data_IF_290639452051
#
_entry.id   IF_290639452051
#
_cell.length_a   1.000
_cell.length_b   1.000
_cell.length_c   1.000
_cell.angle_alpha   90.00
_cell.angle_beta   90.00
_cell.angle_gamma   90.00
#
_symmetry.space_group_name_H-M   'P 1'
#
loop_
_entity.id
_entity.type
_entity.pdbx_description
1 polymer ?
#
# COMPACT_ATOMS: atom_id res chain seq x y z
N UNK A 1 18.38 18.46 -9.11
CA UNK A 1 17.53 18.25 -8.44
C UNK A 1 17.14 17.76 -7.42
N UNK A 2 17.19 18.23 -6.21
CA UNK A 2 16.85 17.90 -4.96
C UNK A 2 15.22 17.00 -4.52
N UNK A 3 15.13 15.56 -4.31
CA UNK A 3 13.84 15.59 -3.97
C UNK A 3 13.78 14.37 -2.64
N UNK A 4 13.13 14.82 -2.08
CA UNK A 4 12.22 14.28 -0.59
C UNK A 4 11.49 13.23 -0.55
N UNK A 5 11.94 12.10 -0.23
CA UNK A 5 10.77 11.02 0.04
C UNK A 5 10.12 10.69 1.45
N UNK A 6 8.85 11.04 1.50
CA UNK A 6 8.49 11.26 2.90
C UNK A 6 8.08 9.54 3.71
N UNK A 7 8.55 9.00 4.73
CA UNK A 7 8.30 7.65 5.32
C UNK A 7 9.54 6.95 5.13
N UNK A 8 9.23 5.68 5.86
CA UNK A 8 10.79 4.85 6.35
C UNK A 8 10.17 3.36 5.95
N UNK A 9 9.49 2.79 5.16
CA UNK A 9 9.14 1.47 5.14
C UNK A 9 9.66 1.02 3.86
N UNK A 10 9.18 -0.35 3.38
CA UNK A 10 9.85 -0.90 2.17
C UNK A 10 9.41 -0.09 0.88
N UNK A 11 8.24 0.28 1.06
CA UNK A 11 7.50 0.81 -0.44
C UNK A 11 8.26 2.06 0.03
N UNK A 12 8.42 2.70 0.96
CA UNK A 12 9.47 4.46 0.64
C UNK A 12 10.69 3.97 0.15
N UNK A 13 11.25 2.84 0.45
CA UNK A 13 13.18 2.17 -0.11
C UNK A 13 13.02 1.72 -1.22
N UNK A 14 11.45 1.24 -2.37
CA UNK A 14 10.96 1.12 -3.89
C UNK A 14 11.13 2.00 -4.55
N UNK A 15 10.62 3.22 -4.14
CA UNK A 15 10.53 4.45 -4.32
C UNK A 15 11.72 5.07 -4.60
N UNK A 16 12.78 5.28 -3.33
CA UNK A 16 13.91 5.91 -3.16
C UNK A 16 14.97 5.00 -4.57
N UNK A 17 14.46 3.68 -4.24
CA UNK A 17 15.51 3.29 -5.25
C UNK A 17 14.99 3.17 -6.67
N UNK A 18 13.93 2.85 -7.39
CA UNK A 18 13.38 3.50 -8.36
C UNK A 18 13.78 5.00 -8.67
N UNK A 19 13.41 6.38 -8.31
CA UNK A 19 14.19 7.58 -8.27
C UNK A 19 15.34 7.66 -8.36
N UNK A 20 16.71 6.58 -7.97
CA UNK A 20 17.92 6.59 -7.99
C UNK A 20 18.47 6.01 -9.11
N UNK A 21 17.59 5.50 -10.10
CA UNK A 21 17.53 4.66 -11.56
C UNK A 21 17.25 6.18 -12.56
N UNK A 22 16.84 7.56 -12.69
CA UNK A 22 16.35 8.09 -13.24
C UNK A 22 17.71 9.15 -13.71
N UNK A 23 17.80 8.64 -15.03
CA UNK A 23 18.69 9.59 -15.82
C UNK A 23 19.28 10.62 -15.69
N UNK A 24 18.36 11.46 -14.82
CA UNK A 24 18.42 13.16 -14.28
C UNK A 24 18.77 12.98 -12.92
N UNK A 25 19.35 11.61 -12.58
CA UNK A 25 20.37 11.71 -11.12
C UNK A 25 20.31 12.63 -10.04
N UNK A 26 18.72 12.32 -9.31
CA UNK A 26 18.38 13.39 -8.46
C UNK A 26 19.39 12.88 -7.35
N UNK A 27 19.26 14.47 -6.35
CA UNK A 27 20.09 13.86 -5.17
C UNK A 27 18.53 13.50 -4.44
N UNK A 28 18.57 12.65 -3.63
CA UNK A 28 17.81 11.79 -3.04
C UNK A 28 17.77 11.94 -1.26
N UNK A 29 16.51 12.77 -0.64
CA UNK A 29 16.49 12.53 1.07
C UNK A 29 15.24 11.73 0.81
N UNK A 30 15.45 11.18 1.82
CA UNK A 30 14.31 10.40 2.92
C UNK A 30 14.21 10.61 4.46
N UNK A 31 13.04 10.90 4.54
CA UNK A 31 12.39 11.37 6.23
C UNK A 31 11.47 10.75 6.90
N UNK A 32 11.53 10.02 7.42
CA UNK A 32 13.00 9.68 8.19
C UNK A 32 13.58 8.70 7.50
N UNK A 33 13.16 7.77 6.45
CA UNK A 33 14.04 6.72 6.13
C UNK A 33 14.24 5.40 7.14
N UNK A 34 15.12 4.46 6.27
CA UNK A 34 15.73 3.34 6.94
C UNK A 34 17.41 2.66 6.88
N UNK A 35 17.73 2.10 7.27
CA UNK A 35 19.14 1.59 7.13
C UNK A 35 19.52 1.40 5.46
N UNK A 36 18.62 0.54 4.80
CA UNK A 36 18.62 0.35 3.69
C UNK A 36 18.60 1.75 2.54
N UNK A 37 17.93 2.55 2.70
CA UNK A 37 17.38 3.82 2.20
C UNK A 37 18.81 4.64 2.21
N UNK A 38 19.53 4.46 3.30
CA UNK A 38 21.14 5.70 3.45
C UNK A 38 21.71 5.02 2.42
N UNK A 39 22.04 4.11 1.90
CA UNK A 39 23.12 3.88 0.73
C UNK A 39 22.93 4.61 -0.47
N UNK A 40 20.81 4.92 -0.80
CA UNK A 40 20.67 5.46 -1.68
C UNK A 40 20.36 7.27 -1.74
N UNK A 41 20.16 7.56 -0.12
CA UNK A 41 19.77 8.98 -0.34
C UNK A 41 19.74 9.17 1.16
N UNK A 42 20.22 10.13 1.37
CA UNK A 42 20.30 11.23 2.65
C UNK A 42 19.02 11.30 3.35
N UNK A 43 19.09 10.34 4.86
CA UNK A 43 18.02 10.02 5.65
C UNK A 43 17.87 11.23 7.04
N UNK A 44 16.70 12.11 7.13
CA UNK A 44 16.82 13.15 7.57
C UNK A 44 15.86 12.70 8.92
N UNK A 45 15.91 12.55 10.52
CA UNK A 45 15.27 12.23 11.50
C UNK A 45 14.28 13.09 11.70
N UNK A 46 13.71 13.33 10.75
CA UNK A 46 12.18 14.06 10.86
C UNK A 46 10.99 13.06 10.89
N UNK A 47 10.13 13.05 12.01
CA UNK A 47 9.20 12.03 11.06
C UNK A 47 7.91 12.13 10.32
N UNK A 48 7.61 10.98 9.64
CA UNK A 48 6.83 11.21 8.46
C UNK A 48 5.30 12.33 8.76
N UNK A 49 4.96 12.47 10.01
CA UNK A 49 3.88 13.31 10.98
C UNK A 49 4.31 14.78 11.13
N UNK A 50 5.08 14.86 11.20
CA UNK A 50 6.13 16.00 11.32
C UNK A 50 5.89 16.57 10.20
N UNK A 51 4.82 17.25 9.49
CA UNK A 51 4.72 18.18 8.78
C UNK A 51 5.48 20.03 8.85
N UNK A 52 5.34 20.36 9.80
CA UNK A 52 6.18 21.24 10.15
C UNK A 52 7.76 21.51 10.04
N UNK A 53 7.78 20.41 10.79
CA UNK A 53 9.64 19.62 10.10
C UNK A 53 10.06 19.92 9.29
N UNK A 54 9.26 18.68 8.37
CA UNK A 54 9.35 19.01 6.79
C UNK A 54 9.40 19.77 6.24
N UNK A 55 8.52 20.46 6.41
CA UNK A 55 8.17 21.92 5.48
C UNK A 55 9.31 22.97 5.91
N UNK A 56 9.61 22.76 7.40
CA UNK A 56 11.42 23.68 7.20
C UNK A 56 12.10 23.48 6.92
N UNK A 57 12.62 21.57 6.43
CA UNK A 57 13.89 21.04 6.09
C UNK A 57 13.41 21.38 4.68
N UNK A 58 12.06 21.12 3.92
CA UNK A 58 12.37 21.74 2.25
C UNK A 58 12.35 23.06 1.96
N UNK A 59 12.46 24.01 2.72
CA UNK A 59 12.64 25.00 2.41
C UNK A 59 14.09 25.80 2.80
N UNK A 60 14.88 25.27 3.52
CA UNK A 60 16.23 25.20 4.38
C UNK A 60 17.28 24.51 2.75
N UNK A 61 16.86 23.66 2.66
CA UNK A 61 17.15 22.58 1.67
C UNK A 61 17.19 23.05 0.53
N UNK A 62 16.15 23.90 -0.03
CA UNK A 62 15.25 24.00 -1.39
C UNK A 62 15.51 22.99 -2.07
N UNK A 63 14.12 21.63 -1.32
CA UNK A 63 14.21 20.72 -2.44
C UNK A 63 13.19 21.12 -3.68
N UNK A 64 13.35 20.87 -4.54
CA UNK A 64 12.53 21.13 -5.88
C UNK A 64 11.12 19.77 -5.58
N UNK A 65 10.93 18.66 -4.73
CA UNK A 65 9.97 17.75 -5.23
C UNK A 65 9.90 16.88 -3.96
N UNK A 66 8.96 16.73 -3.51
CA UNK A 66 8.61 16.23 -2.09
C UNK A 66 7.23 15.19 -2.80
N UNK A 67 7.63 13.76 -2.33
CA UNK A 67 6.97 12.72 -2.68
C UNK A 67 6.68 11.99 -1.03
N UNK A 68 5.43 11.90 -1.33
CA UNK A 68 4.38 11.05 0.06
C UNK A 68 4.42 9.57 0.22
N UNK A 69 4.81 8.99 0.60
CA UNK A 69 4.79 7.48 0.61
C UNK A 69 3.69 6.79 1.61
N UNK A 70 3.26 7.60 2.95
CA UNK A 70 2.28 6.97 3.66
C UNK A 70 1.00 7.38 3.99
N UNK A 71 0.09 6.97 4.34
CA UNK A 71 -1.39 7.66 4.30
C UNK A 71 -1.11 8.72 5.28
N UNK A 72 -0.84 8.68 6.74
CA UNK A 72 -0.70 9.47 7.78
C UNK A 72 -0.56 10.83 7.40
N UNK A 73 0.61 11.45 6.74
CA UNK A 73 0.71 12.54 6.55
C UNK A 73 -0.50 12.80 5.54
N UNK A 74 -0.21 12.28 4.48
CA UNK A 74 -1.70 12.44 3.82
C UNK A 74 -3.14 12.68 4.20
N UNK A 75 -3.93 12.43 5.37
CA UNK A 75 -4.65 12.58 5.95
C UNK A 75 -4.56 13.67 6.78
N UNK A 76 -3.87 13.67 7.13
CA UNK A 76 -2.99 15.38 8.22
C UNK A 76 -3.44 16.48 7.00
N UNK A 77 -2.87 16.41 5.81
CA UNK A 77 -2.77 17.60 4.99
C UNK A 77 -1.60 18.41 4.32
N UNK A 78 -0.22 17.20 4.59
CA UNK A 78 0.75 17.71 4.21
C UNK A 78 1.22 18.31 2.50
N UNK A 79 -0.02 17.73 2.37
CA UNK A 79 -0.15 18.15 0.66
C UNK A 79 -0.71 19.61 0.70
N UNK A 80 -1.64 19.91 1.05
CA UNK A 80 -2.23 21.22 0.87
C UNK A 80 -1.22 22.50 1.97
N UNK A 81 -0.74 22.10 2.91
CA UNK A 81 -0.03 22.94 3.93
C UNK A 81 1.24 23.46 2.92
N UNK A 82 2.27 22.48 1.95
CA UNK A 82 3.41 22.48 1.17
C UNK A 82 2.38 23.13 -0.40
N UNK A 83 1.26 22.86 -0.62
CA UNK A 83 1.01 23.88 -1.70
C UNK A 83 0.71 25.09 -1.63
N UNK A 84 0.01 25.41 -0.29
CA UNK A 84 -0.12 26.73 0.09
C UNK A 84 0.98 27.73 0.14
N UNK A 85 2.21 26.97 0.55
CA UNK A 85 3.79 27.52 0.72
C UNK A 85 4.75 27.86 -0.68
N UNK A 86 3.40 27.16 -1.52
CA UNK A 86 4.73 27.06 -2.96
C UNK A 86 5.14 25.85 -3.27
N UNK A 87 5.33 25.19 -2.39
CA UNK A 87 6.35 24.08 -2.60
C UNK A 87 5.37 22.45 -3.70
N UNK A 88 6.19 22.29 -4.22
CA UNK A 88 5.78 21.10 -4.96
C UNK A 88 5.78 19.52 -4.24
N UNK A 89 4.46 18.77 -4.26
CA UNK A 89 4.64 18.18 -3.43
C UNK A 89 3.31 16.71 -4.33
N UNK A 90 3.82 15.45 -4.42
CA UNK A 90 3.20 14.75 -4.83
C UNK A 90 2.34 13.54 -4.03
N UNK A 91 1.22 13.85 -4.54
CA UNK A 91 0.21 13.25 -3.03
C UNK A 91 -1.31 13.77 -3.34
N UNK A 92 -2.54 12.73 -2.58
CA UNK A 92 -3.37 14.03 -2.87
C UNK A 92 -3.63 14.92 -1.40
N UNK A 93 -4.52 15.50 -1.89
CA UNK A 93 -5.15 16.69 -0.48
C UNK A 93 -5.81 15.41 0.47
N UNK A 94 -5.83 16.63 1.37
CA UNK A 94 -6.22 16.34 2.70
C UNK A 94 -7.87 15.36 2.08
N UNK A 95 -8.50 16.60 1.52
CA UNK A 95 -9.69 16.28 1.07
C UNK A 95 -9.83 14.89 0.17
N UNK A 96 -8.94 14.80 -0.78
CA UNK A 96 -8.96 13.99 -1.41
C UNK A 96 -8.27 12.41 -1.01
N UNK A 97 -7.50 12.39 -0.20
CA UNK A 97 -7.00 11.44 1.06
C UNK A 97 -8.35 10.90 2.05
N UNK A 98 -9.00 11.56 2.16
CA UNK A 98 -10.78 11.04 2.91
C UNK A 98 -11.06 9.72 2.43
N UNK A 99 -10.72 9.14 1.00
CA UNK A 99 -11.16 8.02 0.44
C UNK A 99 -10.32 6.61 0.90
N UNK A 100 -9.41 6.70 1.37
CA UNK A 100 -8.73 5.89 2.04
C UNK A 100 -8.78 6.12 3.96
N UNK A 101 -9.22 7.46 4.86
CA UNK A 101 -9.40 7.81 5.97
C UNK A 101 -10.25 7.75 5.88
N UNK A 102 -11.71 7.80 5.42
CA UNK A 102 -12.79 7.32 5.89
C UNK A 102 -13.26 5.98 4.66
N UNK A 103 -13.93 5.06 5.51
CA UNK A 103 -14.32 3.86 4.81
C UNK A 103 -15.94 4.55 4.38
N UNK A 104 -16.67 5.17 5.52
CA UNK A 104 -18.04 5.53 4.51
C UNK A 104 -17.80 6.57 3.71
N UNK A 105 -16.85 7.25 3.82
CA UNK A 105 -16.53 8.33 3.00
C UNK A 105 -16.18 8.00 1.16
N UNK A 106 -15.47 6.82 1.43
CA UNK A 106 -15.42 5.88 0.12
C UNK A 106 -16.44 5.32 -0.77
N UNK A 107 -17.13 4.84 0.54
CA UNK A 107 -18.73 4.36 0.59
C UNK A 107 -19.42 5.11 -0.18
N UNK A 108 -19.77 6.59 0.21
CA UNK A 108 -20.46 7.49 -0.60
C UNK A 108 -19.63 8.05 -2.01
N UNK A 109 -18.30 7.62 -2.21
CA UNK A 109 -18.14 7.86 -3.62
C UNK A 109 -18.11 6.94 -4.34
N UNK A 110 -18.34 5.81 -3.96
CA UNK A 110 -18.69 4.69 -4.75
C UNK A 110 -19.91 4.81 -5.35
N UNK A 111 -20.92 4.64 -4.38
CA UNK A 111 -22.39 5.36 -4.62
C UNK A 111 -22.52 5.90 -5.68
N UNK A 112 -22.19 7.42 -4.63
CA UNK A 112 -22.30 8.28 -6.23
C UNK A 112 -21.83 8.49 -7.74
N UNK A 113 -20.76 7.60 -8.04
CA UNK A 113 -20.37 6.96 -8.77
C UNK A 113 -20.86 5.74 -9.53
N UNK A 114 -21.85 5.01 -8.84
CA UNK A 114 -22.22 3.88 -9.49
C UNK A 114 -21.41 2.37 -9.61
N UNK A 115 -20.07 2.74 -8.83
CA UNK A 115 -18.95 1.74 -8.34
C UNK A 115 -19.26 0.70 -7.80
N UNK A 116 -19.08 -0.89 -8.06
CA UNK A 116 -20.10 -1.93 -7.71
C UNK A 116 -18.88 -2.04 -6.48
N UNK A 117 -19.45 -2.60 -5.39
CA UNK A 117 -18.94 -2.77 -3.73
C UNK A 117 -19.63 -3.67 -3.04
N UNK A 118 -19.14 -4.15 -1.71
CA UNK A 118 -20.16 -4.94 -0.63
C UNK A 118 -21.36 -4.02 -0.52
N UNK A 119 -22.81 -4.67 -0.31
CA UNK A 119 -23.84 -3.87 0.46
C UNK A 119 -23.09 -3.43 2.03
N UNK A 120 -23.34 -2.38 2.46
CA UNK A 120 -22.87 -1.76 3.34
C UNK A 120 -24.01 -0.92 4.44
N UNK A 121 -23.48 -0.84 5.63
CA UNK A 121 -24.40 0.17 6.45
C UNK A 121 -23.72 0.62 7.75
N UNK A 122 -23.44 1.75 7.59
CA UNK A 122 -22.50 2.61 8.96
C UNK A 122 -23.73 2.81 9.91
N UNK A 123 -22.77 2.65 11.29
CA UNK A 123 -23.00 2.85 12.64
C UNK A 123 -22.30 3.65 13.48
N UNK A 124 -22.88 4.26 13.91
CA UNK A 124 -22.48 4.89 15.05
C UNK A 124 -22.75 5.30 16.25
N UNK A 125 -23.81 4.12 16.69
CA UNK A 125 -24.27 3.85 18.10
C UNK A 125 -24.14 2.08 18.01
N UNK A 126 -23.20 1.83 18.99
CA UNK A 126 -23.18 0.12 19.42
C UNK A 126 -24.48 -0.65 18.95
N UNK A 127 -25.41 0.01 20.04
CA UNK A 127 -27.07 -0.87 19.91
C UNK A 127 -27.39 -0.85 18.76
N UNK A 128 -27.73 -0.24 17.67
CA UNK A 128 -28.04 -0.18 16.16
C UNK A 128 -26.79 -1.23 15.39
N UNK A 129 -25.94 -0.93 15.59
CA UNK A 129 -24.94 -2.16 14.94
C UNK A 129 -25.20 -3.77 15.62
N UNK A 130 -25.63 -3.66 16.68
CA UNK A 130 -25.45 -4.94 17.31
C UNK A 130 -27.41 -5.97 16.78
N UNK A 131 -28.49 -4.88 16.95
CA UNK A 131 -29.18 -4.74 16.87
C UNK A 131 -29.50 -5.53 14.86
N UNK A 132 -28.63 -4.92 13.93
CA UNK A 132 -28.59 -5.14 12.59
C UNK A 132 -28.22 -6.11 12.51
N UNK A 133 -26.81 -6.80 13.00
CA UNK A 133 -25.82 -8.24 13.02
C UNK A 133 -27.27 -9.27 13.34
N UNK A 134 -28.19 -9.22 14.43
CA UNK A 134 -28.90 -10.15 14.43
C UNK A 134 -29.85 -10.42 12.90
N UNK A 135 -29.79 -9.42 12.60
CA UNK A 135 -31.02 -10.16 11.39
C UNK A 135 -30.23 -10.00 10.04
N UNK A 136 -28.65 -10.24 10.16
CA UNK A 136 -27.30 -10.11 9.01
C UNK A 136 -27.59 -11.42 8.53
N UNK A 137 -27.29 -11.66 6.92
CA UNK A 137 -26.64 -13.00 7.07
C UNK A 137 -25.13 -13.07 6.89
N UNK A 138 -24.62 -14.12 7.46
CA UNK A 138 -23.11 -14.84 8.00
C UNK A 138 -22.72 -15.51 6.70
N UNK A 139 -21.59 -15.60 6.10
CA UNK A 139 -20.36 -14.52 7.09
C UNK A 139 -20.58 -12.99 6.56
N UNK A 140 -19.85 -12.31 7.41
CA UNK A 140 -20.40 -10.64 7.73
C UNK A 140 -19.03 -9.78 7.65
N UNK A 141 -18.65 -8.75 7.11
CA UNK A 141 -17.73 -8.30 7.50
C UNK A 141 -17.59 -6.94 8.43
N UNK A 142 -17.05 -6.89 9.56
CA UNK A 142 -16.81 -5.89 10.30
C UNK A 142 -15.96 -4.63 9.78
N UNK A 143 -16.02 -3.20 9.93
CA UNK A 143 -14.54 -2.52 9.79
C UNK A 143 -14.85 -1.50 10.26
N UNK A 144 -14.04 -0.88 11.30
CA UNK A 144 -14.01 0.30 11.79
C UNK A 144 -13.34 1.58 10.83
N UNK A 145 -14.26 2.62 10.77
CA UNK A 145 -13.87 3.53 9.58
C UNK A 145 -13.07 4.45 9.31
N UNK A 146 -11.80 4.33 10.40
CA UNK A 146 -10.65 5.17 10.08
C UNK A 146 -9.62 4.39 10.03
N UNK A 147 -8.36 5.00 9.46
CA UNK A 147 -6.71 4.02 9.13
C UNK A 147 -6.63 3.74 10.78
N UNK A 148 -6.66 1.77 10.80
CA UNK A 148 -6.91 1.15 11.42
C UNK A 148 -5.35 0.33 11.00
N UNK A 149 -4.75 0.54 10.14
CA UNK A 149 -3.24 0.52 9.65
C UNK A 149 -3.53 -1.53 9.10
N UNK A 150 -4.76 -1.59 8.49
CA UNK A 150 -5.36 -3.28 7.72
C UNK A 150 -5.65 -4.17 8.88
N UNK A 151 -5.60 -3.53 10.37
CA UNK A 151 -6.25 -4.45 11.60
C UNK A 151 -7.44 -4.35 12.16
N UNK A 152 -8.13 -3.00 11.36
CA UNK A 152 -9.57 -2.83 11.16
C UNK A 152 -10.93 -3.28 10.97
N UNK A 153 -10.38 -4.50 10.12
CA UNK A 153 -11.21 -5.49 9.30
C UNK A 153 -10.81 -6.33 9.86
N UNK A 154 -12.44 -7.29 10.37
CA UNK A 154 -12.56 -8.66 11.06
C UNK A 154 -14.01 -9.28 9.58
N UNK A 155 -13.34 -10.29 9.35
CA UNK A 155 -14.11 -11.40 8.99
C UNK A 155 -15.07 -12.54 9.67
N UNK A 156 -15.98 -12.29 9.74
CA UNK A 156 -17.16 -13.01 10.82
C UNK A 156 -17.75 -13.92 10.52
N UNK A 157 -17.55 -15.15 10.54
CA UNK A 157 -18.09 -16.43 10.19
C UNK A 157 -19.27 -16.47 11.48
N UNK A 158 -19.38 -16.02 12.71
CA UNK A 158 -20.66 -16.39 13.55
C UNK A 158 -20.91 -14.88 14.09
N UNK A 159 -21.96 -14.96 14.25
CA UNK A 159 -22.69 -13.83 15.15
C UNK A 159 -22.03 -12.95 16.06
N UNK A 160 -21.68 -13.72 17.50
CA UNK A 160 -20.86 -13.14 18.37
C UNK A 160 -19.76 -12.70 18.22
N UNK A 161 -18.81 -13.67 17.40
CA UNK A 161 -17.53 -12.77 16.61
C UNK A 161 -18.02 -11.40 16.05
N UNK A 162 -19.04 -11.56 15.02
CA UNK A 162 -19.08 -9.84 14.50
C UNK A 162 -19.82 -9.13 15.65
N UNK A 163 -20.31 -9.41 16.83
CA UNK A 163 -20.87 -8.39 17.83
C UNK A 163 -19.39 -8.40 18.69
N UNK A 164 -18.63 -9.04 19.28
CA UNK A 164 -17.78 -8.71 19.39
C UNK A 164 -16.66 -8.16 18.95
N UNK A 165 -16.15 -7.86 18.14
CA UNK A 165 -15.52 -6.89 16.56
C UNK A 165 -16.41 -5.61 16.48
N UNK A 166 -17.47 -5.54 16.62
CA UNK A 166 -18.26 -4.15 16.69
C UNK A 166 -17.81 -3.63 18.45
N UNK A 167 -18.04 -4.38 19.46
CA UNK A 167 -17.81 -3.94 20.85
C UNK A 167 -16.10 -3.18 20.97
N UNK A 168 -15.26 -4.42 20.56
CA UNK A 168 -13.88 -3.59 20.48
C UNK A 168 -13.66 -2.37 19.71
N UNK A 169 -13.95 -2.26 18.55
CA UNK A 169 -14.08 -0.84 18.48
C UNK A 169 -14.83 0.33 18.45
N UNK A 170 -16.25 -0.23 18.64
CA UNK A 170 -17.00 1.01 19.15
C UNK A 170 -16.82 1.02 20.64
N UNK A 171 -16.35 0.67 21.57
CA UNK A 171 -16.77 0.36 23.25
C UNK A 171 -15.15 0.57 23.96
N UNK A 172 -14.86 -0.35 23.67
CA UNK A 172 -13.27 -0.95 24.18
C UNK A 172 -12.57 0.41 23.58
N UNK A 173 -12.74 0.79 21.84
CA UNK A 173 -11.87 2.06 21.57
C UNK A 173 -10.16 1.35 21.33
N UNK A 174 -10.63 -0.06 20.61
CA UNK A 174 -9.06 -0.95 19.87
C UNK A 174 -8.49 0.32 19.06
N UNK A 175 -9.29 0.73 18.20
CA UNK A 175 -8.81 1.69 17.18
C UNK A 175 -8.63 3.01 17.48
N UNK A 176 -8.65 3.33 18.71
CA UNK A 176 -9.06 4.59 19.07
C UNK A 176 -10.11 5.78 18.02
N UNK A 177 -9.84 6.52 17.70
CA UNK A 177 -10.85 7.25 17.32
C UNK A 177 -11.51 6.79 15.85
N UNK A 178 -10.75 5.53 15.04
CA UNK A 178 -10.82 5.15 14.22
C UNK A 178 -12.38 4.03 14.29
N UNK A 179 -12.13 3.71 15.50
CA UNK A 179 -13.52 2.70 15.80
C UNK A 179 -14.53 3.23 16.46
N UNK A 180 -14.96 4.71 16.82
CA UNK A 180 -15.80 5.84 16.82
C UNK A 180 -17.28 5.02 15.63
N UNK A 181 -16.71 5.05 14.60
CA UNK A 181 -18.05 4.26 13.59
C UNK A 181 -17.30 2.95 13.15
N UNK A 182 -18.63 2.02 12.34
CA UNK A 182 -17.86 0.80 12.35
C UNK A 182 -18.98 0.93 10.60
N UNK A 183 -18.96 0.25 9.64
CA UNK A 183 -19.22 -0.55 8.62
C UNK A 183 -19.62 -2.00 8.83
N UNK A 184 -21.07 -2.13 8.81
CA UNK A 184 -21.16 -3.78 8.38
C UNK A 184 -21.43 -4.31 6.80
N UNK A 185 -20.61 -5.15 6.78
CA UNK A 185 -20.56 -5.18 4.88
C UNK A 185 -21.47 -6.71 4.72
N UNK A 186 -21.58 -7.29 3.63
CA UNK A 186 -21.68 -8.20 3.56
C UNK A 186 -20.00 -8.78 2.64
N UNK A 187 -19.89 -10.36 3.07
CA UNK A 187 -19.27 -11.05 2.63
C UNK A 187 -19.23 -11.23 1.16
N UNK A 188 -17.66 -10.93 0.52
CA UNK A 188 -17.77 -11.37 -0.89
C UNK A 188 -16.66 -12.50 -1.17
N UNK A 189 -17.43 -13.54 -1.57
CA UNK A 189 -16.77 -14.71 -1.63
C UNK A 189 -15.48 -14.62 -2.84
N UNK A 190 -14.79 -14.39 -3.14
CA UNK A 190 -14.24 -14.28 -4.80
C UNK A 190 -12.67 -14.34 -4.12
N UNK A 191 -11.36 -13.51 -5.25
CA UNK A 191 -10.12 -13.34 -5.09
C UNK A 191 -9.49 -11.88 -5.03
N UNK A 192 -8.87 -11.49 -4.05
CA UNK A 192 -8.24 -10.36 -4.24
C UNK A 192 -7.62 -9.88 -5.43
N UNK A 193 -7.74 -8.98 -5.89
CA UNK A 193 -6.75 -8.05 -6.91
C UNK A 193 -6.54 -6.56 -6.55
N UNK A 194 -5.00 -6.26 -6.55
CA UNK A 194 -4.65 -5.08 -6.92
C UNK A 194 -4.81 -4.30 -7.91
N UNK A 195 -5.23 -3.36 -8.61
CA UNK A 195 -4.79 -2.32 -9.38
C UNK A 195 -4.71 -1.36 -8.97
N UNK A 196 -3.54 -0.19 -8.90
CA UNK A 196 -3.05 1.04 -8.87
C UNK A 196 -2.97 2.08 -10.52
N UNK A 197 -2.84 3.32 -9.87
CA UNK A 197 -3.31 3.67 -11.27
C UNK A 197 -2.44 5.38 -10.51
N UNK A 198 -1.70 5.75 -11.57
CA UNK A 198 -1.17 7.54 -11.64
C UNK A 198 -2.61 8.18 -12.00
N UNK A 199 -2.77 9.37 -11.71
CA UNK A 199 -3.71 10.36 -11.81
C UNK A 199 -3.60 11.96 -11.16
N UNK A 200 -3.11 12.67 -12.46
CA UNK A 200 -3.41 14.07 -12.17
C UNK A 200 -4.46 14.63 -12.00
N UNK A 201 -5.65 14.32 -11.92
CA UNK A 201 -7.09 14.65 -11.31
C UNK A 201 -8.07 14.60 -12.84
N UNK A 202 -7.54 14.21 -13.88
CA UNK A 202 -8.32 14.04 -15.13
C UNK A 202 -7.87 12.62 -15.74
N UNK A 203 -6.49 12.49 -16.10
CA UNK A 203 -6.22 11.66 -16.41
C UNK A 203 -5.73 10.28 -15.61
N UNK A 204 -6.19 9.35 -16.11
CA UNK A 204 -5.64 7.85 -15.06
C UNK A 204 -5.03 7.00 -16.13
N UNK A 205 -3.81 6.37 -15.19
CA UNK A 205 -2.53 5.55 -16.25
C UNK A 205 -2.56 4.57 -14.97
N UNK A 206 -3.42 3.24 -15.27
CA UNK A 206 -3.49 2.17 -14.75
C UNK A 206 -2.04 1.33 -14.84
N UNK A 207 -1.28 0.62 -13.85
CA UNK A 207 -0.11 0.37 -13.59
C UNK A 207 -0.47 -1.46 -13.80
N UNK A 208 0.27 -2.37 -13.65
CA UNK A 208 0.49 -3.59 -13.93
C UNK A 208 -0.74 -4.25 -12.81
N UNK A 209 -1.47 -5.19 -12.67
CA UNK A 209 -2.03 -5.94 -11.56
C UNK A 209 -1.22 -6.47 -10.66
N UNK A 210 -1.34 -6.19 -9.58
CA UNK A 210 -0.44 -7.24 -8.69
C UNK A 210 -1.44 -7.89 -7.59
N UNK A 211 -1.24 -8.88 -6.86
CA UNK A 211 -2.32 -9.70 -5.46
C UNK A 211 -1.19 -9.87 -4.55
N UNK A 212 -1.61 -9.32 -3.21
CA UNK A 212 -0.85 -9.66 -1.66
C UNK A 212 -1.36 -10.86 -1.66
N UNK A 213 -0.85 -11.46 -0.36
CA UNK A 213 -1.09 -12.22 0.23
C UNK A 213 -1.31 -11.24 1.97
N UNK A 214 -1.85 -11.31 2.28
CA UNK A 214 -2.75 -10.67 3.66
C UNK A 214 -2.49 -11.55 5.10
N UNK A 215 -2.63 -12.53 4.41
CA UNK A 215 -2.66 -13.89 6.14
C UNK A 215 -0.77 -13.80 6.43
N UNK A 216 -0.85 -14.26 7.73
CA UNK A 216 0.16 -14.54 8.04
C UNK A 216 1.19 -15.75 7.90
N UNK A 217 0.22 -16.44 7.74
CA UNK A 217 0.84 -18.08 7.63
C UNK A 217 0.50 -18.74 6.17
N UNK A 218 1.38 -19.50 5.64
CA UNK A 218 0.66 -20.69 4.23
C UNK A 218 -0.73 -20.79 4.56
N UNK A 219 -1.32 -21.09 3.19
CA UNK A 219 -2.58 -21.35 2.86
C UNK A 219 -3.42 -20.89 2.97
N UNK A 220 -3.37 -19.19 3.49
CA UNK A 220 -3.81 -18.13 4.11
C UNK A 220 -4.36 -18.26 5.27
N UNK A 221 -3.87 -19.19 6.07
CA UNK A 221 -3.89 -19.23 7.74
C UNK A 221 -3.62 -18.10 8.47
N UNK A 222 -3.97 -17.97 9.79
CA UNK A 222 -3.90 -17.18 11.01
C UNK A 222 -4.04 -15.48 10.47
N UNK A 223 -4.08 -14.72 11.35
CA UNK A 223 -4.39 -13.35 11.32
C UNK A 223 -3.97 -12.27 10.04
N UNK A 224 -4.59 -11.17 9.54
CA UNK A 224 -4.66 -10.39 8.61
C UNK A 224 -3.38 -9.54 9.26
N UNK A 225 -2.69 -9.06 8.21
CA UNK A 225 -1.33 -8.39 8.46
C UNK A 225 -1.21 -7.39 7.38
N UNK A 226 -0.21 -6.57 7.04
CA UNK A 226 0.06 -5.59 5.82
C UNK A 226 0.59 -6.23 4.86
N UNK A 227 0.75 -7.72 4.39
CA UNK A 227 1.01 -8.10 3.58
C UNK A 227 2.41 -8.95 4.04
N UNK A 228 2.53 -10.17 3.44
CA UNK A 228 3.28 -10.77 3.91
C UNK A 228 4.44 -11.30 2.06
N UNK A 229 3.55 -10.76 1.24
CA UNK A 229 4.32 -10.74 -0.21
C UNK A 229 3.01 -10.35 -1.16
N UNK A 230 3.90 -10.00 -2.11
CA UNK A 230 3.12 -9.48 -3.23
C UNK A 230 3.44 -10.41 -4.79
N UNK A 231 2.92 -10.18 -5.79
CA UNK A 231 3.71 -10.45 -7.19
C UNK A 231 2.69 -9.90 -8.26
N UNK A 232 3.22 -9.77 -9.01
CA UNK A 232 3.32 -8.72 -10.58
C UNK A 232 3.53 -9.45 -11.88
N UNK A 233 2.77 -9.07 -12.79
CA UNK A 233 1.48 -9.25 -13.20
C UNK A 233 0.67 -10.62 -12.39
N UNK A 234 -0.45 -9.76 -11.43
CA UNK A 234 -1.20 -11.47 -11.21
C UNK A 234 -2.25 -11.29 -12.36
N UNK A 235 -1.96 -12.79 -12.72
CA UNK A 235 -2.73 -13.54 -13.95
C UNK A 235 -4.25 -13.22 -13.95
N UNK A 236 -4.79 -12.88 -12.56
CA UNK A 236 -5.91 -12.85 -12.10
C UNK A 236 -6.47 -10.96 -13.04
N UNK A 237 -5.60 -10.64 -13.12
CA UNK A 237 -5.61 -9.05 -14.12
C UNK A 237 -5.48 -9.13 -15.38
N UNK A 238 -6.28 -9.95 -16.05
CA UNK A 238 -6.40 -9.79 -17.30
C UNK A 238 -6.55 -8.59 -17.89
N UNK A 239 -6.06 -8.43 -19.05
CA UNK A 239 -6.39 -6.97 -20.36
C UNK A 239 -7.60 -6.46 -19.81
N UNK A 240 -8.74 -7.52 -20.24
CA UNK A 240 -10.37 -6.87 -20.48
C UNK A 240 -10.32 -6.86 -18.88
N UNK A 241 -10.18 -7.06 -18.02
CA UNK A 241 -10.39 -6.94 -16.47
C UNK A 241 -9.60 -5.62 -16.23
N UNK A 242 -8.49 -5.04 -16.67
CA UNK A 242 -7.66 -3.84 -16.22
C UNK A 242 -8.60 -3.09 -17.29
N UNK A 243 -8.98 -2.97 -18.22
CA UNK A 243 -9.88 -1.98 -18.64
C UNK A 243 -11.43 -2.18 -18.23
N UNK A 244 -11.61 -3.22 -17.42
CA UNK A 244 -13.34 -2.85 -17.13
C UNK A 244 -12.69 -2.04 -15.97
N UNK A 245 -11.69 -2.57 -15.04
CA UNK A 245 -11.45 -1.79 -13.92
C UNK A 245 -11.49 -0.03 -13.85
N UNK A 246 -10.45 -0.18 -14.94
CA UNK A 246 -10.29 1.13 -15.60
C UNK A 246 -11.62 2.43 -15.74
N UNK A 247 -12.29 1.67 -16.43
CA UNK A 247 -13.51 1.85 -17.04
C UNK A 247 -14.62 2.73 -15.71
N UNK A 248 -14.89 0.96 -15.60
CA UNK A 248 -16.05 1.01 -14.41
C UNK A 248 -15.50 1.42 -12.60
N UNK A 249 -14.33 1.99 -12.47
CA UNK A 249 -13.91 2.21 -10.75
C UNK A 249 -13.28 3.03 -10.88
N UNK A 250 -12.17 3.04 -12.02
CA UNK A 250 -10.81 4.68 -11.42
C UNK A 250 -11.48 5.43 -12.16
N UNK A 251 -11.62 5.73 -13.05
CA UNK A 251 -12.22 6.88 -13.75
C UNK A 251 -13.66 7.59 -12.97
N UNK A 252 -14.36 6.33 -12.88
CA UNK A 252 -15.84 7.10 -11.98
C UNK A 252 -15.15 7.55 -10.55
N UNK A 253 -14.26 6.73 -10.12
CA UNK A 253 -13.69 7.30 -8.52
C UNK A 253 -13.19 8.74 -8.65
N UNK A 254 -12.39 8.84 -9.27
CA UNK A 254 -11.49 10.51 -9.49
C UNK A 254 -12.16 12.01 -10.58
N UNK A 255 -13.57 11.38 -11.24
CA UNK A 255 -14.66 11.92 -12.03
C UNK A 255 -15.14 12.98 -10.23
N UNK A 256 -15.95 11.40 -9.61
CA UNK A 256 -16.47 11.92 -8.27
C UNK A 256 -15.95 12.53 -7.20
N UNK A 257 -14.57 12.26 -6.99
CA UNK A 257 -13.88 13.26 -6.04
C UNK A 257 -13.89 14.61 -6.76
N UNK A 258 -13.74 14.86 -7.60
CA UNK A 258 -13.48 16.03 -8.56
C UNK A 258 -14.70 16.69 -8.53
N UNK A 259 -15.86 16.03 -9.15
CA UNK A 259 -17.30 16.66 -8.43
C UNK A 259 -17.57 16.96 -6.77
N UNK A 260 -17.31 16.14 -6.36
CA UNK A 260 -17.29 16.48 -5.13
C UNK A 260 -16.28 17.96 -3.73
N UNK A 261 -15.51 18.65 -4.90
CA UNK A 261 -14.65 19.27 -4.85
C UNK A 261 -13.15 19.44 -4.20
N UNK A 262 -12.73 17.55 -4.11
CA UNK A 262 -11.49 17.34 -3.64
C UNK A 262 -10.73 16.16 -4.71
N UNK A 263 -10.43 16.87 -6.10
CA UNK A 263 -9.95 16.43 -6.92
C UNK A 263 -8.52 15.74 -6.67
N UNK A 264 -8.46 14.33 -7.11
CA UNK A 264 -7.71 13.54 -6.81
C UNK A 264 -6.16 13.70 -7.94
N UNK A 265 -4.75 13.80 -6.93
CA UNK A 265 -3.83 13.53 -7.52
C UNK A 265 -2.67 13.05 -6.85
N UNK A 266 -2.23 11.84 -7.53
CA UNK A 266 -1.27 10.92 -6.88
C UNK A 266 -1.70 9.84 -7.36
N UNK A 267 -1.34 8.63 -6.47
CA UNK A 267 -1.86 7.39 -6.67
C UNK A 267 -2.99 6.71 -5.97
N UNK A 268 -4.14 6.23 -7.07
CA UNK A 268 -5.62 5.80 -6.61
C UNK A 268 -5.00 4.26 -6.77
N UNK A 269 -5.14 3.52 -5.54
CA UNK A 269 -5.14 2.13 -5.40
C UNK A 269 -6.25 1.64 -5.23
N UNK A 270 -7.00 0.72 -6.03
CA UNK A 270 -8.12 -0.30 -5.95
C UNK A 270 -7.68 -1.20 -5.52
N UNK A 271 -8.28 -1.58 -4.15
CA UNK A 271 -8.14 -3.48 -3.99
C UNK A 271 -9.56 -3.48 -4.04
N UNK A 272 -9.76 -4.79 -4.78
CA UNK A 272 -10.91 -5.45 -5.40
C UNK A 272 -10.83 -6.99 -4.99
N UNK A 273 -12.14 -7.38 -5.10
CA UNK A 273 -12.77 -8.52 -4.60
C UNK A 273 -13.23 -8.89 -6.65
N UNK A 274 -12.72 -9.84 -6.91
CA UNK A 274 -13.18 -10.59 -8.21
C UNK A 274 -14.20 -11.54 -7.91
N UNK A 275 -15.29 -11.88 -8.00
CA UNK A 275 -16.28 -12.20 -7.91
C UNK A 275 -16.88 -13.23 -9.40
N UNK A 276 -16.44 -14.33 -10.06
CA UNK A 276 -17.02 -15.04 -10.95
C UNK A 276 -16.82 -13.63 -12.13
N UNK A 277 -15.10 -13.44 -12.08
CA UNK A 277 -14.74 -12.37 -13.29
C UNK A 277 -15.78 -11.23 -13.01
N UNK A 278 -16.31 -10.33 -12.15
CA UNK A 278 -17.13 -9.39 -11.89
C UNK A 278 -16.48 -8.48 -10.50
N UNK A 279 -15.51 -7.43 -10.77
CA UNK A 279 -14.56 -6.72 -9.80
C UNK A 279 -15.29 -5.85 -8.77
N UNK A 280 -15.63 -6.27 -7.55
CA UNK A 280 -15.77 -5.53 -6.64
C UNK A 280 -15.17 -4.55 -5.81
N UNK A 281 -15.58 -3.08 -5.58
CA UNK A 281 -13.79 -2.69 -4.65
C UNK A 281 -14.45 -3.06 -3.02
N UNK A 282 -13.04 -3.66 -2.73
CA UNK A 282 -12.96 -3.64 -1.31
C UNK A 282 -12.75 -2.33 -0.65
N UNK A 283 -11.62 -2.10 -1.09
CA UNK A 283 -11.31 -0.06 -0.45
C UNK A 283 -10.79 0.52 -1.21
N UNK A 284 -10.67 1.94 -1.11
CA UNK A 284 -9.71 2.44 -1.92
C UNK A 284 -8.76 2.67 -0.90
N UNK A 285 -6.86 3.23 -1.38
CA UNK A 285 -6.37 3.94 -0.53
C UNK A 285 -5.81 4.97 -1.62
N UNK A 286 -4.93 5.93 -0.98
CA UNK A 286 -4.68 7.39 -1.85
C UNK A 286 -3.58 7.57 -1.86
N UNK A 287 -2.88 5.99 -1.99
CA UNK A 287 -1.18 6.20 -2.02
C UNK A 287 -0.59 4.77 -2.62
N UNK A 288 0.63 4.51 -3.24
CA UNK A 288 0.55 3.43 -3.43
C UNK A 288 1.13 2.14 -2.04
N UNK A 289 0.16 1.00 -2.72
CA UNK A 289 0.82 0.01 -1.72
C UNK A 289 1.81 -0.78 -1.32
N UNK A 290 2.06 -1.48 -0.09
CA UNK A 290 3.38 -2.13 0.35
C UNK A 290 2.88 -3.75 1.09
N UNK A 291 2.86 -4.62 0.14
CA UNK A 291 4.10 -4.61 -0.43
C UNK A 291 3.65 -4.96 -2.02
N UNK A 292 2.71 -4.37 -2.30
CA UNK A 292 2.81 -4.12 -4.05
C UNK A 292 3.65 -3.23 -5.18
N UNK A 293 4.07 -2.10 -4.36
CA UNK A 293 5.10 -1.37 -4.81
C UNK A 293 6.46 -1.85 -5.14
N UNK A 294 6.59 -3.14 -3.92
CA UNK A 294 8.07 -3.56 -4.40
C UNK A 294 8.02 -4.77 -5.79
N UNK A 295 7.02 -4.95 -5.95
CA UNK A 295 6.83 -5.74 -7.41
C UNK A 295 6.80 -4.82 -8.51
N UNK A 296 5.33 -4.07 -8.66
CA UNK A 296 5.43 -3.02 -9.31
C UNK A 296 6.51 -1.85 -10.07
N UNK A 297 7.03 -1.63 -9.01
CA UNK A 297 8.23 -0.38 -9.38
C UNK A 297 9.43 -0.84 -10.40
N UNK A 298 9.83 -2.32 -10.05
CA UNK A 298 10.85 -2.83 -10.72
C UNK A 298 10.35 -3.26 -11.84
N UNK A 299 8.86 -3.46 -11.95
CA UNK A 299 9.02 -3.42 -13.54
C UNK A 299 8.43 -2.38 -14.17
N UNK A 300 8.46 -1.33 -13.38
CA UNK A 300 8.51 -0.06 -14.69
C UNK A 300 9.39 0.15 -15.38
N UNK A 301 9.45 0.88 -16.57
CA UNK A 301 10.62 0.53 -17.79
C UNK A 301 10.50 2.61 -17.45
N UNK A 302 9.26 3.20 -17.93
CA UNK A 302 9.09 4.88 -17.82
C UNK A 302 9.88 5.35 -16.21
N UNK A 303 11.19 6.49 -16.43
CA UNK A 303 11.11 7.03 -15.39
C UNK A 303 10.02 7.85 -14.16
N UNK A 304 10.04 7.08 -13.14
CA UNK A 304 9.44 7.61 -11.99
C UNK A 304 9.59 8.94 -11.73
N UNK A 305 10.63 9.51 -11.92
CA UNK A 305 10.62 11.27 -11.71
C UNK A 305 9.79 11.79 -12.81
N UNK A 306 9.75 11.12 -13.74
CA UNK A 306 9.14 11.62 -15.35
C UNK A 306 7.59 11.63 -14.84
N UNK A 307 7.06 10.13 -14.45
CA UNK A 307 5.80 10.26 -14.07
C UNK A 307 5.26 11.12 -13.14
N UNK A 308 6.34 10.99 -11.98
CA UNK A 308 5.53 12.12 -10.81
C UNK A 308 5.58 13.59 -11.12
N UNK A 309 6.33 13.76 -12.04
CA UNK A 309 6.37 15.28 -12.82
C UNK A 309 5.11 15.48 -13.79
N UNK A 310 4.90 14.74 -14.31
CA UNK A 310 3.36 14.72 -15.11
C UNK A 310 2.34 14.99 -14.62
N UNK A 311 2.12 14.28 -13.41
CA UNK A 311 1.08 13.62 -12.38
C UNK A 311 1.03 15.28 -12.14
N UNK A 312 2.39 15.71 -11.14
CA UNK A 312 2.32 16.92 -10.22
C UNK A 312 1.93 18.36 -11.04
N UNK A 313 2.05 18.16 -12.55
CA UNK A 313 2.25 19.56 -13.88
C UNK A 313 0.64 19.25 -14.52
N UNK A 314 0.09 18.47 -14.20
CA UNK A 314 -1.36 17.74 -15.03
C UNK A 314 -0.91 17.57 -16.80
N UNK A 315 -0.03 16.99 -16.86
CA UNK A 315 0.31 16.69 -18.19
C UNK A 315 0.70 14.64 -18.21
N UNK A 316 -0.03 14.31 -17.37
CA UNK A 316 -0.20 12.55 -17.48
C UNK A 316 -0.98 12.07 -18.92
N UNK A 317 -1.74 12.90 -19.73
CA UNK A 317 -1.84 12.36 -20.86
C UNK A 317 -1.32 12.67 -21.95
N UNK A 318 -0.16 13.42 -21.49
CA UNK A 318 1.16 13.27 -22.59
C UNK A 318 2.57 12.32 -22.42
N UNK A 319 2.42 11.36 -21.69
CA UNK A 319 3.56 10.32 -21.07
C UNK A 319 2.59 8.91 -21.48
N UNK A 320 3.57 8.64 -22.21
CA UNK A 320 2.96 6.58 -22.08
C UNK A 320 3.86 6.35 -21.01
N UNK A 321 3.54 5.40 -20.12
CA UNK A 321 3.90 4.50 -19.02
C UNK A 321 4.41 3.05 -19.82
N UNK A 322 5.07 2.72 -19.79
CA UNK A 322 6.25 1.54 -20.24
C UNK A 322 6.68 0.63 -18.91
N UNK A 323 6.35 -0.66 -19.33
CA UNK A 323 6.77 -1.79 -18.45
C UNK A 323 7.42 -2.74 -19.49
N UNK A 324 8.09 -3.09 -18.20
CA UNK A 324 9.59 -4.29 -18.61
C UNK A 324 8.56 -6.19 -19.06
N UNK A 325 8.87 -6.35 -19.54
CA UNK A 325 8.23 -7.73 -20.32
C UNK A 325 8.39 -8.71 -19.11
N UNK A 326 8.68 -8.72 -17.81
CA UNK A 326 9.03 -9.28 -16.89
C UNK A 326 7.83 -9.97 -15.85
N UNK A 327 7.95 -10.48 -15.03
CA UNK A 327 7.25 -10.67 -13.66
C UNK A 327 8.46 -10.31 -12.33
N UNK A 328 7.56 -10.23 -11.23
CA UNK A 328 8.18 -9.65 -9.88
C UNK A 328 7.17 -10.46 -8.79
N UNK A 329 8.49 -11.34 -7.57
CA UNK A 329 7.85 -11.80 -6.56
C UNK A 329 8.22 -11.07 -5.36
N UNK A 330 7.95 -10.32 -4.38
CA UNK A 330 8.32 -10.02 -2.98
C UNK A 330 7.51 -10.87 -1.88
N UNK A 331 8.68 -11.43 -1.19
CA UNK A 331 8.65 -12.10 0.41
C UNK A 331 8.94 -11.58 1.32
N UNK A 332 8.16 -11.06 2.46
CA UNK A 332 7.90 -10.62 3.21
C UNK A 332 8.41 -10.82 4.79
N UNK A 333 10.00 -10.61 4.98
CA UNK A 333 10.52 -11.15 6.06
C UNK A 333 9.66 -10.40 7.06
N UNK A 334 9.53 -10.68 8.44
CA UNK A 334 8.71 -10.04 9.60
C UNK A 334 9.94 -10.54 11.14
N UNK A 335 9.40 -9.62 12.38
CA UNK A 335 9.83 -10.27 13.63
C UNK A 335 8.87 -11.12 13.73
N UNK A 336 9.56 -12.41 14.37
CA UNK A 336 8.44 -13.38 15.60
C UNK A 336 7.66 -12.40 16.29
N UNK A 337 6.45 -12.88 16.20
CA UNK A 337 5.04 -12.45 16.94
C UNK A 337 4.38 -11.72 16.00
N UNK A 338 4.66 -10.92 15.03
CA UNK A 338 4.05 -10.13 13.84
C UNK A 338 2.67 -10.73 13.26
N UNK A 339 1.55 -10.23 12.93
CA UNK A 339 1.51 -8.94 13.49
C UNK A 339 0.90 -8.32 14.73
N UNK A 340 0.98 -9.54 15.85
CA UNK A 340 0.99 -8.76 17.22
C UNK A 340 2.17 -8.57 17.91
N UNK A 341 2.54 -8.50 19.17
CA UNK A 341 3.72 -8.02 19.96
C UNK A 341 4.84 -9.06 19.23
N UNK A 342 5.68 -8.28 19.09
CA UNK A 342 7.27 -8.79 18.41
C UNK A 342 8.50 -7.76 19.12
N UNK A 343 9.28 -8.70 18.64
CA UNK A 343 10.87 -7.82 19.61
C UNK A 343 11.52 -7.10 17.99
N UNK A 344 12.32 -6.30 18.32
CA UNK A 344 13.41 -5.60 18.23
C UNK A 344 14.77 -5.91 18.34
N UNK A 345 15.41 -5.34 17.38
CA UNK A 345 17.17 -5.02 17.94
C UNK A 345 17.64 -6.61 17.47
N UNK A 346 16.89 -7.58 16.89
CA UNK A 346 18.04 -8.71 16.24
C UNK A 346 18.87 -8.11 15.04
N UNK A 347 20.36 -8.30 15.16
CA UNK A 347 21.28 -8.58 14.16
C UNK A 347 20.59 -9.36 13.03
N UNK A 348 20.99 -8.71 11.88
CA UNK A 348 20.48 -8.95 10.20
C UNK A 348 22.05 -9.54 10.15
N UNK A 349 21.11 -10.60 9.57
CA UNK A 349 23.07 -11.51 8.87
C UNK A 349 22.85 -12.15 6.89
N UNK A 350 23.52 -12.48 6.47
CA UNK A 350 23.50 -12.62 5.26
C UNK A 350 22.71 -12.10 4.04
N UNK A 351 22.83 -10.84 4.34
CA UNK A 351 21.90 -10.10 3.59
C UNK A 351 23.19 -9.72 1.99
N UNK A 352 22.72 -9.69 1.01
CA UNK A 352 23.72 -9.21 -0.31
C UNK A 352 24.54 -8.31 -0.14
N UNK A 353 25.85 -8.32 -0.19
CA UNK A 353 26.70 -7.11 -0.57
C UNK A 353 26.85 -6.10 -1.54
N UNK A 354 26.02 -7.32 -2.67
CA UNK A 354 25.88 -6.40 -4.11
C UNK A 354 24.51 -6.50 -4.35
N UNK A 355 24.28 -5.34 -5.54
CA UNK A 355 22.91 -5.35 -5.81
C UNK A 355 22.91 -6.47 -7.21
N UNK A 356 22.33 -7.36 -7.11
CA UNK A 356 21.94 -8.53 -8.04
C UNK A 356 21.19 -8.23 -8.73
N UNK A 357 21.17 -8.45 -10.41
CA UNK A 357 20.60 -7.91 -11.64
C UNK A 357 18.84 -8.70 -11.80
N UNK A 358 18.80 -9.35 -10.97
CA UNK A 358 17.62 -10.20 -10.95
C UNK A 358 16.78 -10.32 -9.66
N UNK A 359 17.43 -9.86 -8.38
CA UNK A 359 17.10 -9.78 -6.96
C UNK A 359 17.27 -8.28 -6.50
N UNK A 360 16.37 -7.75 -5.63
CA UNK A 360 16.49 -6.32 -5.09
C UNK A 360 15.85 -6.67 -3.21
N UNK A 361 16.16 -6.48 -2.73
CA UNK A 361 16.33 -6.55 -1.05
C UNK A 361 15.54 -4.99 -0.46
N UNK A 362 14.44 -4.38 -0.23
CA UNK A 362 13.95 -3.60 0.10
C UNK A 362 13.88 -3.82 1.83
N UNK A 363 14.41 -3.11 2.62
CA UNK A 363 14.42 -2.36 4.11
C UNK A 363 12.75 -1.83 4.31
N UNK A 364 12.08 -2.67 5.39
CA UNK A 364 11.63 -1.98 6.14
C UNK A 364 11.68 -1.39 7.65
N UNK A 365 11.43 -2.08 8.27
CA UNK A 365 11.88 -2.10 9.81
C UNK A 365 13.34 -2.45 10.38
N UNK A 366 14.22 -1.59 9.31
CA UNK A 366 15.46 -1.94 9.51
C UNK A 366 15.91 -0.64 10.62
N UNK A 367 17.11 -0.51 11.54
CA UNK A 367 17.95 0.29 11.96
C UNK A 367 19.58 0.11 11.72
N UNK A 368 20.25 0.88 11.69
CA UNK A 368 21.73 0.99 12.17
C UNK A 368 21.75 1.11 13.91
N UNK A 369 22.84 -0.02 14.25
CA UNK A 369 23.68 -0.02 15.78
C UNK A 369 24.61 -0.43 15.71
N UNK A 370 25.49 1.19 16.03
CA UNK A 370 26.91 0.86 15.69
C UNK A 370 27.06 0.46 14.06
N UNK A 371 27.98 -0.77 14.39
CA UNK A 371 28.05 -1.10 12.71
C UNK A 371 27.14 -2.40 12.42
N UNK A 372 26.08 -2.73 12.98
CA UNK A 372 25.56 -3.82 13.08
C UNK A 372 23.69 -3.27 12.16
N UNK A 373 23.39 -3.76 11.35
CA UNK A 373 21.88 -4.01 11.03
C UNK A 373 21.38 -4.67 12.05
N UNK A 374 19.91 -4.19 12.95
CA UNK A 374 19.29 -4.87 13.21
C UNK A 374 17.39 -4.16 12.67
N UNK A 375 16.84 -5.38 13.16
CA UNK A 375 15.39 -5.25 13.17
C UNK A 375 14.70 -3.98 14.10
N UNK A 376 14.23 -3.72 13.34
CA UNK A 376 13.17 -2.35 14.52
C UNK A 376 12.09 -2.18 13.89
N UNK A 377 11.25 -3.17 13.11
CA UNK A 377 9.26 -3.02 13.26
C UNK A 377 9.18 -4.63 12.54
N UNK A 378 7.85 -4.82 12.38
CA UNK A 378 7.07 -6.02 12.33
C UNK A 378 7.56 -6.47 10.79
N UNK A 379 7.39 -5.83 9.83
CA UNK A 379 8.01 -6.25 8.75
C UNK A 379 9.18 -5.79 8.98
N UNK A 380 10.23 -6.24 8.54
CA UNK A 380 11.88 -6.25 8.39
C UNK A 380 12.72 -5.63 6.59
N UNK A 381 12.27 -6.75 6.16
CA UNK A 381 12.59 -6.87 4.67
C UNK A 381 11.46 -7.25 3.76
N UNK A 382 11.35 -6.48 2.26
CA UNK A 382 10.75 -7.04 1.06
C UNK A 382 11.90 -7.83 0.26
N UNK A 383 11.84 -8.96 0.02
CA UNK A 383 13.11 -9.72 -0.84
C UNK A 383 12.34 -9.92 -2.46
N UNK A 384 12.47 -9.09 -3.40
CA UNK A 384 11.74 -9.05 -4.72
C UNK A 384 12.87 -9.51 -5.58
N UNK A 385 12.38 -10.87 -6.04
CA UNK A 385 12.72 -11.52 -7.14
C UNK A 385 12.48 -11.20 -8.74
N UNK A 386 12.69 -10.98 -9.82
CA UNK A 386 12.48 -10.43 -11.02
C UNK A 386 12.75 -11.58 -12.19
N UNK A 387 11.85 -12.20 -13.24
CA UNK A 387 12.05 -12.91 -14.26
C UNK A 387 11.45 -13.10 -15.51
N UNK A 388 11.94 -13.80 -16.22
CA UNK A 388 10.91 -14.01 -17.66
C UNK A 388 9.59 -14.52 -17.38
N UNK A 389 9.96 -15.37 -16.19
CA UNK A 389 7.84 -16.17 -15.46
C UNK A 389 7.83 -15.92 -14.32
N UNK A 390 6.64 -16.28 -14.33
CA UNK A 390 6.53 -16.03 -12.53
C UNK A 390 7.46 -17.27 -11.66
N UNK A 391 7.75 -18.67 -12.34
CA UNK A 391 8.49 -19.81 -10.94
C UNK A 391 10.02 -18.86 -11.09
N UNK A 392 10.35 -18.10 -12.24
CA UNK A 392 11.54 -17.65 -12.24
C UNK A 392 11.75 -16.58 -11.20
N UNK A 393 10.90 -15.99 -11.08
CA UNK A 393 10.89 -14.30 -10.13
C UNK A 393 10.55 -15.14 -8.64
N UNK A 394 9.91 -16.23 -8.83
CA UNK A 394 9.47 -16.82 -7.10
C UNK A 394 10.66 -17.24 -6.41
N UNK A 395 11.46 -18.27 -7.65
CA UNK A 395 12.59 -18.76 -7.09
C UNK A 395 13.74 -18.06 -6.57
N UNK A 396 13.89 -16.70 -7.53
CA UNK A 396 14.91 -15.89 -7.25
C UNK A 396 14.77 -15.24 -5.91
N UNK A 397 13.46 -14.45 -6.05
CA UNK A 397 13.32 -13.81 -4.22
C UNK A 397 13.39 -15.35 -3.29
N UNK A 398 13.12 -16.33 -3.35
CA UNK A 398 13.44 -17.23 -2.15
C UNK A 398 14.81 -17.43 -1.99
N UNK A 399 15.19 -17.57 -3.30
CA UNK A 399 16.87 -17.77 -3.20
C UNK A 399 17.53 -16.74 -2.18
N UNK A 400 17.21 -15.69 -2.48
CA UNK A 400 17.81 -14.80 -1.93
C UNK A 400 17.08 -14.56 -0.38
N UNK A 401 15.88 -14.50 0.07
CA UNK A 401 15.23 -14.70 1.14
C UNK A 401 15.87 -16.15 2.17
N UNK A 402 15.92 -17.12 1.61
CA UNK A 402 16.60 -18.18 2.26
C UNK A 402 18.35 -17.72 2.55
N UNK A 403 18.94 -16.85 2.58
CA UNK A 403 20.27 -16.83 2.51
C UNK A 403 20.47 -15.24 4.24
N UNK A 404 19.01 -15.01 4.08
CA UNK A 404 19.20 -13.94 4.94
C UNK A 404 18.60 -14.34 6.55
N UNK A 405 18.93 -14.43 7.44
CA UNK A 405 18.50 -14.57 8.98
C UNK A 405 18.83 -13.73 10.12
N UNK A 406 17.91 -14.01 10.81
CA UNK A 406 17.74 -13.16 11.92
C UNK A 406 17.05 -13.79 13.43
N UNK A 407 17.02 -13.44 14.43
CA UNK A 407 16.64 -14.41 15.33
C UNK A 407 14.68 -13.78 15.62
N UNK A 408 14.38 -15.37 15.37
CA UNK A 408 12.54 -15.54 15.28
C UNK A 408 11.73 -14.56 13.84
N UNK A 409 13.14 -14.94 13.11
CA UNK A 409 12.70 -14.47 11.46
C UNK A 409 11.52 -15.28 10.97
N UNK A 410 10.12 -14.76 10.15
CA UNK A 410 9.08 -15.32 9.99
C UNK A 410 8.79 -15.12 8.12
N UNK A 411 8.36 -15.92 7.84
CA UNK A 411 8.03 -15.62 5.98
C UNK A 411 7.57 -16.55 5.46
N UNK A 412 6.11 -16.33 4.23
CA UNK A 412 5.71 -17.71 3.89
C UNK A 412 6.48 -18.29 2.89
N UNK A 413 6.13 -19.54 2.72
CA UNK A 413 6.68 -20.40 1.41
C UNK A 413 6.14 -20.01 0.41
N UNK A 414 4.85 -19.42 0.57
CA UNK A 414 3.77 -19.95 -0.93
C UNK A 414 3.26 -18.79 -1.20
N UNK A 415 4.20 -17.66 -1.39
CA UNK A 415 3.99 -16.23 -2.07
C UNK A 415 3.77 -16.57 -3.70
N UNK A 416 2.91 -15.86 -4.03
CA UNK A 416 2.55 -16.41 -5.48
C UNK A 416 1.54 -17.87 -6.08
N UNK A 417 1.18 -18.59 -5.00
CA UNK A 417 0.55 -20.03 -4.87
C UNK A 417 -0.65 -19.53 -5.79
N UNK A 418 -1.47 -18.71 -5.39
CA UNK A 418 -2.71 -18.78 -6.46
C UNK A 418 -2.56 -18.43 -8.08
N UNK A 419 -1.33 -18.05 -8.31
CA UNK A 419 -0.84 -17.81 -9.54
C UNK A 419 -0.71 -18.91 -10.40
N UNK A 420 0.04 -19.91 -9.69
CA UNK A 420 0.15 -21.50 -10.46
C UNK A 420 -1.33 -22.50 -10.43
N UNK A 421 -1.91 -22.48 -9.20
CA UNK A 421 -3.11 -23.07 -9.01
C UNK A 421 -4.82 -22.46 -10.70
N UNK A 422 -4.12 -21.33 -10.48
CA UNK A 422 -4.77 -21.19 -12.19
C UNK A 422 -4.41 -22.14 -13.78
N UNK A 423 -3.68 -22.44 -13.69
CA UNK A 423 -3.12 -23.33 -14.93
C UNK A 423 -3.38 -24.75 -14.80
N UNK A 424 -3.91 -25.14 -13.54
CA UNK A 424 -4.16 -26.04 -13.29
C UNK A 424 -5.84 -26.60 -13.84
#
# INVERSE_FOLDING_TARGET
>A
MKILVVGSGGREHAMVWKLAQSSRMPTLYCAPGNAGIESLAACVPIKADDIAGLKTFVQSEKIDLTVVGPEAPLALGIIDEFRTSGLKIFGPTKGAARIEASKVFSKEIMSSANILTARAQSFDRVASALAYLNQHELPVVVKADGLAQGKGVLVATTREEAKQAVRDAMEHAVFGQAGQRVLIEQFLDGEELTIMAFTDGRTVVPMLPAQDHKRVGDGDAGPNTGGMGAYCPAPLGTTALREQVTRQVLYPAVEALSRMGCPFQGVLYAGLMVVKGTPYVLEFNARMGDPETQVVLPLLKTDLLEVIEAVVEHRLDQLTVDWHDETAVCVVMTSGGYPGAYQTGRPLHGLPTTTEATAVVFHAGTRRTGTELVTAGGRVLGITGRGKTLADAQAEAYRVTKSIAFEGAHYRTDIAHRAFSRHE
#
